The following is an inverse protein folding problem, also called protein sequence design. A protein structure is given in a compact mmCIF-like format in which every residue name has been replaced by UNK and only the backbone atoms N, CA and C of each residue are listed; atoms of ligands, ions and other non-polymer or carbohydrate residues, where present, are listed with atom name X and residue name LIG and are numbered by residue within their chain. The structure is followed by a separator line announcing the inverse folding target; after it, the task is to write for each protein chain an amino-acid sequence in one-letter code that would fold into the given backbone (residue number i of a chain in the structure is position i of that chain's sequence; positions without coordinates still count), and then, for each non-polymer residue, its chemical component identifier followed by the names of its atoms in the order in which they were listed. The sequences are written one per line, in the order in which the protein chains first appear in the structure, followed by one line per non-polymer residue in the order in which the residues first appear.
data_IF_894851635545
#
_entry.id   IF_894851635545
#
_cell.length_a   1.000
_cell.length_b   1.000
_cell.length_c   1.000
_cell.angle_alpha   90.00
_cell.angle_beta   90.00
_cell.angle_gamma   90.00
#
_symmetry.space_group_name_H-M   'P 1'
#
loop_
_entity.id
_entity.type
_entity.pdbx_description
1 polymer ?
#
# COMPACT_ATOMS: atom_id res chain seq x y z
N UNK A 1 55.01 -3.88 35.03
CA UNK A 1 53.88 -5.27 35.14
C UNK A 1 53.82 -5.97 33.69
N UNK A 2 54.56 -6.67 33.38
CA UNK A 2 54.45 -7.22 32.22
C UNK A 2 53.07 -7.50 32.06
N UNK A 3 52.37 -7.40 30.93
CA UNK A 3 50.73 -8.39 30.41
C UNK A 3 51.16 -9.92 30.50
N UNK A 4 49.78 -10.21 30.83
CA UNK A 4 50.01 -11.63 30.80
C UNK A 4 49.32 -12.08 29.30
N UNK A 5 50.17 -12.34 28.94
CA UNK A 5 50.10 -12.96 27.09
C UNK A 5 48.83 -13.58 26.87
N UNK A 6 48.45 -14.63 28.16
CA UNK A 6 47.06 -15.22 27.64
C UNK A 6 45.82 -14.38 28.29
N UNK A 7 46.21 -13.93 28.90
CA UNK A 7 45.03 -12.14 28.85
C UNK A 7 44.26 -11.83 28.13
N UNK A 8 45.61 -11.21 26.93
CA UNK A 8 45.48 -10.38 26.04
C UNK A 8 45.35 -11.67 24.89
N UNK A 9 45.44 -12.55 24.52
CA UNK A 9 44.93 -13.72 23.12
C UNK A 9 43.25 -13.89 23.89
N UNK A 10 43.04 -13.87 25.28
CA UNK A 10 41.62 -14.11 25.68
C UNK A 10 40.83 -12.98 24.93
N UNK A 11 41.24 -11.17 25.60
CA UNK A 11 40.83 -10.80 25.17
C UNK A 11 40.20 -10.56 23.56
N UNK A 12 41.64 -10.37 22.99
CA UNK A 12 41.58 -10.56 21.28
C UNK A 12 40.61 -11.05 21.18
N UNK A 13 40.81 -13.01 21.47
CA UNK A 13 39.35 -13.75 20.76
C UNK A 13 38.11 -13.03 21.42
N UNK A 14 37.69 -12.69 21.99
CA UNK A 14 36.36 -12.38 22.42
C UNK A 14 36.00 -10.91 21.51
N UNK A 15 36.83 -10.05 21.49
CA UNK A 15 36.63 -9.23 21.09
C UNK A 15 36.26 -9.42 19.51
N UNK A 16 37.09 -10.08 19.02
CA UNK A 16 37.34 -11.10 17.32
C UNK A 16 35.76 -11.76 17.49
N UNK A 17 35.32 -12.50 18.42
CA UNK A 17 34.00 -13.26 18.13
C UNK A 17 32.96 -12.29 18.55
N UNK A 18 32.69 -11.01 19.27
CA UNK A 18 31.54 -9.79 19.03
C UNK A 18 31.74 -9.64 17.67
N UNK A 19 32.93 -9.35 17.42
CA UNK A 19 33.04 -8.76 15.83
C UNK A 19 32.16 -9.29 14.57
N UNK A 20 32.85 -10.64 14.41
CA UNK A 20 31.97 -11.57 13.91
C UNK A 20 30.40 -11.67 14.22
N UNK A 21 30.06 -11.86 15.26
CA UNK A 21 28.33 -11.65 15.95
C UNK A 21 28.09 -10.68 15.07
N UNK A 22 28.55 -9.45 15.05
CA UNK A 22 28.06 -8.24 14.46
C UNK A 22 27.63 -8.45 12.86
N UNK A 23 28.78 -8.96 12.79
CA UNK A 23 28.70 -8.65 11.02
C UNK A 23 28.19 -9.43 10.38
N UNK A 24 27.58 -10.66 11.45
CA UNK A 24 26.75 -11.81 11.06
C UNK A 24 25.30 -11.30 11.33
N UNK A 25 24.97 -10.49 12.32
CA UNK A 25 23.90 -9.60 12.21
C UNK A 25 23.71 -8.97 11.30
N UNK A 26 24.41 -7.77 11.15
CA UNK A 26 24.41 -6.65 9.90
C UNK A 26 24.01 -7.38 8.68
N UNK A 27 24.66 -8.70 8.28
CA UNK A 27 23.99 -9.78 6.89
C UNK A 27 23.16 -10.27 7.06
N UNK A 28 22.50 -10.81 8.42
CA UNK A 28 21.34 -10.56 8.47
C UNK A 28 19.80 -9.67 8.17
N UNK A 29 20.49 -8.27 8.50
CA UNK A 29 19.61 -7.15 8.66
C UNK A 29 19.29 -7.25 7.14
N UNK A 30 21.09 -6.95 6.49
CA UNK A 30 20.92 -6.72 4.88
C UNK A 30 20.01 -7.81 3.78
N UNK A 31 20.06 -9.31 4.61
CA UNK A 31 19.73 -10.12 3.20
C UNK A 31 18.36 -11.13 3.88
N UNK A 32 18.14 -10.18 5.13
CA UNK A 32 16.90 -11.08 5.21
C UNK A 32 15.47 -10.20 5.91
N UNK A 33 15.98 -9.24 6.66
CA UNK A 33 15.23 -7.60 7.43
C UNK A 33 14.91 -6.75 6.26
N UNK A 34 16.40 -6.32 5.26
CA UNK A 34 15.73 -4.86 4.63
C UNK A 34 14.79 -4.87 3.84
N UNK A 35 14.13 -5.07 3.38
CA UNK A 35 12.89 -5.33 2.36
C UNK A 35 11.82 -4.63 3.39
N UNK A 36 11.69 -5.45 4.93
CA UNK A 36 10.87 -5.16 5.69
C UNK A 36 11.22 -3.59 6.33
N UNK A 37 12.40 -3.61 6.48
CA UNK A 37 12.59 -1.88 7.30
C UNK A 37 12.61 -1.03 5.88
N UNK A 38 12.56 -1.57 4.70
CA UNK A 38 12.47 -0.43 3.28
C UNK A 38 11.07 0.09 3.06
N UNK A 39 10.26 -1.05 3.30
CA UNK A 39 9.04 -1.06 3.52
C UNK A 39 7.72 -0.66 4.30
N UNK A 40 8.97 -0.01 5.68
CA UNK A 40 7.94 0.17 6.83
C UNK A 40 7.61 1.33 6.24
N UNK A 41 6.38 1.80 6.66
CA UNK A 41 5.41 3.12 6.50
C UNK A 41 6.69 4.50 7.36
N UNK A 42 6.92 4.33 8.58
CA UNK A 42 7.82 4.83 9.05
C UNK A 42 8.93 5.27 9.00
N UNK A 43 9.19 4.89 7.48
CA UNK A 43 10.29 4.96 7.15
C UNK A 43 10.82 6.14 6.51
N UNK A 44 11.01 7.57 7.36
CA UNK A 44 11.38 8.67 6.28
C UNK A 44 11.64 8.88 5.42
N UNK A 45 12.90 8.09 5.05
CA UNK A 45 13.33 8.11 3.55
C UNK A 45 12.56 7.52 2.14
N UNK A 46 11.35 6.56 3.18
CA UNK A 46 10.41 5.98 1.83
C UNK A 46 9.62 7.21 1.28
N UNK A 47 9.72 8.65 1.85
CA UNK A 47 8.73 9.79 1.63
C UNK A 47 9.97 10.48 0.69
N UNK A 48 10.95 10.19 0.10
CA UNK A 48 11.98 11.12 -0.13
C UNK A 48 11.60 10.85 -1.72
N UNK A 49 11.17 11.46 -2.65
CA UNK A 49 11.05 11.35 -4.04
C UNK A 49 11.95 11.29 -4.77
N UNK A 50 12.73 9.91 -5.37
CA UNK A 50 13.85 10.44 -6.58
C UNK A 50 13.13 10.59 -7.29
N UNK A 51 13.18 12.04 -8.38
CA UNK A 51 12.92 12.29 -9.68
C UNK A 51 13.91 11.58 -10.85
N UNK A 52 14.87 10.34 -10.26
CA UNK A 52 15.96 10.51 -11.31
C UNK A 52 15.62 8.79 -11.32
N UNK A 53 14.40 8.61 -11.15
CA UNK A 53 14.34 7.26 -11.36
C UNK A 53 13.08 7.18 -11.99
N UNK A 54 12.97 6.20 -12.96
CA UNK A 54 11.68 6.04 -14.04
C UNK A 54 11.17 5.24 -13.09
N UNK A 55 10.05 5.71 -12.57
CA UNK A 55 9.14 4.66 -11.20
C UNK A 55 8.15 3.49 -12.36
N UNK A 56 7.60 2.18 -12.22
CA UNK A 56 7.06 1.62 -12.96
C UNK A 56 5.79 1.87 -13.40
N UNK A 57 5.08 1.23 -14.45
CA UNK A 57 4.06 1.98 -14.56
C UNK A 57 2.89 0.80 -13.47
N UNK A 58 1.42 1.19 -13.24
CA UNK A 58 0.75 0.54 -12.54
C UNK A 58 -0.61 0.95 -13.41
N UNK A 59 -1.13 -0.63 -13.73
CA UNK A 59 -2.13 -0.91 -14.40
C UNK A 59 -3.12 -1.73 -14.22
N UNK A 60 -4.12 -1.76 -14.58
CA UNK A 60 -5.44 -2.54 -14.73
C UNK A 60 -5.39 -3.86 -14.49
N UNK A 61 -6.48 -4.91 -14.52
CA UNK A 61 -6.16 -5.82 -14.92
C UNK A 61 -6.75 -6.34 -16.09
N UNK A 62 -6.87 -5.17 -17.33
CA UNK A 62 -6.89 -5.50 -18.45
C UNK A 62 -5.94 -5.05 -19.08
N UNK A 63 -4.78 -4.49 -18.56
CA UNK A 63 -3.51 -4.12 -18.77
C UNK A 63 -3.78 -2.73 -19.20
N UNK A 64 -4.84 -1.28 -19.01
CA UNK A 64 -4.85 -0.60 -19.00
C UNK A 64 -4.17 0.46 -17.73
N UNK A 65 -2.79 0.93 -18.60
CA UNK A 65 -2.01 2.07 -18.01
C UNK A 65 -2.60 3.06 -16.83
N UNK A 66 -2.86 3.32 -15.86
CA UNK A 66 -3.51 3.86 -14.65
C UNK A 66 -2.69 5.08 -14.22
N UNK A 67 -1.41 4.50 -13.78
CA UNK A 67 0.28 5.35 -13.35
C UNK A 67 1.25 5.16 -14.21
N UNK A 68 1.74 6.40 -14.72
CA UNK A 68 3.01 6.01 -15.72
C UNK A 68 3.97 7.03 -15.12
N UNK A 69 5.01 7.31 -15.38
CA UNK A 69 6.40 8.35 -15.27
C UNK A 69 7.35 8.99 -17.05
N UNK A 70 6.73 10.32 -17.05
CA UNK A 70 7.09 10.79 -18.37
C UNK A 70 8.33 11.63 -17.58
N UNK A 71 9.09 11.33 -19.00
CA UNK A 71 9.90 12.59 -18.72
C UNK A 71 10.32 13.63 -18.44
N UNK A 72 10.88 14.31 -17.95
CA UNK A 72 10.83 15.93 -18.28
C UNK A 72 12.71 16.67 -17.68
N UNK A 73 13.08 16.57 -18.87
CA UNK A 73 14.62 17.15 -18.83
C UNK A 73 15.26 15.70 -18.39
N UNK A 74 16.01 16.47 -16.91
CA UNK A 74 16.86 14.86 -16.48
C UNK A 74 16.12 14.47 -15.16
N UNK A 75 14.52 14.68 -15.22
CA UNK A 75 13.68 14.01 -13.80
C UNK A 75 12.29 13.36 -14.98
N UNK A 76 12.19 12.68 -13.65
CA UNK A 76 10.28 12.45 -14.53
C UNK A 76 9.22 12.67 -13.55
N UNK A 77 8.31 12.85 -13.51
CA UNK A 77 7.39 13.38 -13.37
C UNK A 77 6.06 11.82 -13.45
N UNK A 78 5.40 11.70 -12.51
CA UNK A 78 4.52 11.11 -11.96
C UNK A 78 3.18 11.30 -12.90
N UNK A 79 2.36 10.55 -13.77
CA UNK A 79 1.49 10.80 -14.22
C UNK A 79 0.12 9.71 -14.55
N UNK A 80 -1.43 9.83 -13.49
CA UNK A 80 -2.42 9.52 -13.12
C UNK A 80 -3.25 9.40 -14.77
N UNK A 81 -3.73 8.16 -15.48
CA UNK A 81 -4.76 8.19 -16.29
C UNK A 81 -6.06 8.23 -15.36
N UNK A 82 -6.98 8.72 -15.78
CA UNK A 82 -8.12 9.20 -14.95
C UNK A 82 -7.87 8.57 -13.60
N UNK A 83 -7.61 9.58 -13.02
CA UNK A 83 -6.69 9.75 -11.61
C UNK A 83 -7.55 10.23 -10.76
N UNK A 84 -8.89 11.14 -10.85
CA UNK A 84 -9.39 11.23 -9.71
C UNK A 84 -10.30 9.86 -9.58
N UNK A 85 -10.96 9.01 -10.57
CA UNK A 85 -11.99 8.13 -10.72
C UNK A 85 -11.15 6.98 -9.71
N UNK A 86 -9.30 6.99 -9.92
CA UNK A 86 -8.27 5.61 -9.38
C UNK A 86 -7.77 6.29 -7.97
N UNK A 87 -8.22 7.66 -7.20
CA UNK A 87 -7.02 8.45 -6.32
C UNK A 87 -7.28 7.65 -5.32
N UNK A 88 -8.23 6.91 -4.67
CA UNK A 88 -7.69 6.74 -3.60
C UNK A 88 -7.48 4.93 -3.62
N UNK A 89 -7.03 4.25 -4.64
CA UNK A 89 -6.59 3.00 -5.34
C UNK A 89 -5.23 3.52 -5.80
N UNK A 90 -4.91 4.23 -6.18
CA UNK A 90 -3.79 4.49 -7.06
C UNK A 90 -2.60 5.45 -5.81
N UNK A 91 -3.41 6.41 -5.00
CA UNK A 91 -2.96 7.36 -4.03
C UNK A 91 -2.28 8.48 -4.96
N UNK A 92 -1.08 9.00 -4.37
CA UNK A 92 -0.64 9.57 -5.25
C UNK A 92 1.45 9.75 -4.79
N UNK A 93 1.90 10.81 -5.05
CA UNK A 93 3.17 11.02 -4.30
C UNK A 93 3.30 12.62 -4.68
N UNK A 94 4.19 13.01 -4.18
CA UNK A 94 4.64 14.46 -4.00
C UNK A 94 3.99 15.06 -2.91
N UNK A 95 3.44 14.91 -2.03
CA UNK A 95 3.56 15.24 -0.69
C UNK A 95 3.37 13.82 0.59
N UNK A 96 4.39 13.42 0.81
CA UNK A 96 4.60 11.64 0.99
C UNK A 96 4.01 10.58 -0.59
N UNK A 97 3.74 9.67 0.05
CA UNK A 97 3.15 8.36 -0.85
C UNK A 97 1.24 7.92 -0.06
N UNK A 98 0.50 7.60 -0.95
CA UNK A 98 -0.57 7.07 -0.14
C UNK A 98 -1.00 5.87 -1.37
N UNK A 99 -2.22 4.98 -0.82
CA UNK A 99 -2.54 4.06 -1.81
C UNK A 99 -0.96 3.17 -2.16
N UNK A 100 -1.45 2.39 -3.59
CA UNK A 100 -0.96 1.80 -4.04
C UNK A 100 0.99 2.29 -4.38
N UNK A 101 0.91 3.72 -5.05
CA UNK A 101 2.67 3.96 -4.77
C UNK A 101 2.86 4.22 -2.95
N UNK A 102 2.01 4.12 -2.34
CA UNK A 102 2.86 3.94 -0.90
C UNK A 102 3.48 2.30 -0.61
N UNK A 103 2.46 1.67 -1.19
CA UNK A 103 2.32 0.20 -0.61
C UNK A 103 3.34 -0.63 -1.24
N UNK A 104 3.32 -0.15 -2.36
CA UNK A 104 4.15 -1.39 -3.68
C UNK A 104 5.28 0.08 -4.07
N UNK A 105 5.94 0.98 -3.19
CA UNK A 105 6.92 1.46 -3.20
C UNK A 105 8.35 1.17 -3.82
N UNK A 106 8.25 0.35 -2.88
CA UNK A 106 9.70 -0.63 -3.26
C UNK A 106 9.90 -1.19 -4.61
N UNK A 107 9.12 -1.97 -4.83
CA UNK A 107 8.95 -1.86 -6.66
C UNK A 107 8.90 -1.60 -7.66
N UNK A 108 7.72 -0.28 -7.57
CA UNK A 108 7.39 0.64 -8.24
C UNK A 108 9.55 1.59 -8.59
N UNK A 109 9.83 1.57 -7.34
CA UNK A 109 11.13 2.46 -7.47
C UNK A 109 12.72 1.48 -7.88
N UNK A 110 12.71 0.02 -7.33
CA UNK A 110 13.42 -0.89 -7.78
C UNK A 110 13.21 -2.03 -8.73
N UNK A 111 14.14 -2.38 -9.43
CA UNK A 111 14.47 -3.55 -9.91
C UNK A 111 14.53 -4.50 -9.28
N UNK A 112 13.38 -5.30 -8.99
CA UNK A 112 13.34 -6.70 -8.37
C UNK A 112 14.37 -7.69 -8.78
N UNK A 113 14.93 -7.82 -10.50
CA UNK A 113 15.33 -8.49 -10.14
C UNK A 113 17.30 -8.30 -11.06
N UNK A 114 18.18 -8.89 -9.66
CA UNK A 114 19.82 -8.54 -9.54
C UNK A 114 20.31 -7.68 -9.43
N UNK A 115 21.30 -7.49 -8.84
CA UNK A 115 22.18 -6.77 -8.40
C UNK A 115 23.06 -6.47 -9.77
N UNK A 116 23.30 -7.56 -11.18
CA UNK A 116 23.61 -7.58 -11.92
C UNK A 116 22.89 -6.52 -13.06
N UNK A 117 22.18 -6.67 -13.28
CA UNK A 117 21.20 -5.72 -14.06
C UNK A 117 21.00 -3.95 -13.66
N UNK A 118 21.40 -3.82 -12.35
CA UNK A 118 21.96 -2.17 -12.30
C UNK A 118 22.90 -2.09 -12.42
N UNK A 119 23.92 -2.81 -11.78
CA UNK A 119 25.46 -3.02 -12.41
C UNK A 119 25.45 -2.82 -14.19
N UNK A 120 24.84 -3.64 -14.85
CA UNK A 120 25.13 -3.73 -16.73
C UNK A 120 24.19 -2.57 -16.74
N UNK A 121 23.36 -2.06 -15.98
CA UNK A 121 22.47 -0.57 -16.48
C UNK A 121 23.54 0.49 -16.18
N UNK A 122 24.46 0.93 -15.10
CA UNK A 122 25.27 1.34 -14.38
C UNK A 122 25.79 1.90 -15.71
N UNK A 123 26.84 0.58 -15.74
CA UNK A 123 27.88 0.48 -16.86
C UNK A 123 27.65 1.09 -18.21
N UNK A 124 26.16 0.56 -18.69
CA UNK A 124 25.78 1.03 -20.18
C UNK A 124 25.44 2.25 -20.49
N UNK A 125 25.26 2.94 -19.11
CA UNK A 125 24.51 4.21 -19.16
C UNK A 125 23.00 3.90 -19.64
N UNK A 126 22.55 3.11 -19.43
CA UNK A 126 21.10 2.86 -19.73
C UNK A 126 19.98 3.58 -18.66
N UNK A 127 19.07 3.86 -18.60
CA UNK A 127 17.92 4.27 -17.91
C UNK A 127 17.82 3.24 -16.86
N UNK A 128 17.19 3.55 -15.96
CA UNK A 128 17.31 2.36 -14.25
C UNK A 128 15.55 2.92 -14.74
N UNK A 129 15.01 1.92 -14.49
CA UNK A 129 13.34 1.71 -14.54
C UNK A 129 13.01 0.67 -13.25
N UNK A 130 11.98 1.09 -12.56
CA UNK A 130 11.54 0.40 -10.78
C UNK A 130 10.67 -0.65 -12.56
N UNK A 131 9.99 -2.07 -11.39
CA UNK A 131 9.14 -2.81 -11.76
C UNK A 131 7.55 -2.29 -11.59
N UNK A 132 6.45 -2.70 -13.19
CA UNK A 132 5.50 -2.32 -13.09
C UNK A 132 4.69 -3.37 -12.46
N UNK A 133 3.91 -2.78 -11.86
CA UNK A 133 2.53 -3.75 -11.10
C UNK A 133 1.31 -3.83 -11.91
N UNK A 134 0.79 -5.12 -11.62
CA UNK A 134 -0.62 -5.03 -12.45
C UNK A 134 -1.92 -4.91 -10.78
N UNK A 135 -3.10 -4.20 -11.37
CA UNK A 135 -4.04 -4.52 -10.35
C UNK A 135 -4.89 -5.53 -10.56
N UNK A 136 -5.64 -5.89 -9.45
CA UNK A 136 -7.25 -6.37 -9.91
C UNK A 136 -7.98 -5.21 -10.14
N UNK A 137 -7.91 -4.48 -9.99
CA UNK A 137 -9.01 -3.03 -10.70
C UNK A 137 -9.14 -3.57 -11.89
N UNK A 138 -10.59 -3.31 -12.22
CA UNK A 138 -11.59 -2.71 -13.36
C UNK A 138 -11.47 -1.71 -13.88
N UNK A 139 -10.95 -0.56 -14.43
CA UNK A 139 -10.93 0.88 -14.58
C UNK A 139 -12.02 0.95 -15.21
N UNK A 140 -12.94 -0.05 -16.15
CA UNK A 140 -14.22 0.57 -16.27
C UNK A 140 -15.25 0.28 -15.03
N UNK A 141 -14.90 -0.72 -14.78
CA UNK A 141 -15.97 -0.64 -13.02
C UNK A 141 -16.22 -0.36 -12.29
N UNK A 142 -14.75 0.64 -12.05
CA UNK A 142 -14.34 1.55 -11.20
C UNK A 142 -15.29 2.89 -11.29
N UNK A 143 -15.25 3.21 -13.22
CA UNK A 143 -15.82 4.45 -13.60
C UNK A 143 -17.27 4.38 -13.78
N UNK A 144 -17.70 3.15 -13.87
CA UNK A 144 -18.94 2.68 -13.59
C UNK A 144 -19.29 3.21 -12.03
N UNK A 145 -18.83 2.78 -11.33
CA UNK A 145 -19.37 2.61 -9.80
C UNK A 145 -18.76 4.22 -9.11
N UNK A 146 -17.95 4.78 -9.69
CA UNK A 146 -17.74 6.43 -9.18
C UNK A 146 -19.19 7.06 -10.13
N UNK A 147 -19.83 7.01 -11.30
CA UNK A 147 -20.63 7.27 -11.73
C UNK A 147 -22.22 7.38 -11.24
N UNK A 148 -21.90 6.05 -10.51
CA UNK A 148 -23.26 5.47 -9.68
C UNK A 148 -23.24 5.88 -8.21
N UNK A 149 -22.10 6.52 -7.91
CA UNK A 149 -22.22 6.67 -6.27
C UNK A 149 -22.79 8.30 -6.42
N UNK A 150 -22.22 8.97 -7.63
CA UNK A 150 -22.38 10.41 -7.77
C UNK A 150 -21.58 11.00 -6.73
N UNK A 151 -22.87 12.01 -6.97
CA UNK A 151 -22.31 13.31 -5.70
C UNK A 151 -22.27 12.60 -3.58
N UNK A 152 -22.91 11.51 -3.96
CA UNK A 152 -22.93 11.12 -2.36
C UNK A 152 -21.61 10.61 -1.75
N UNK A 153 -21.15 11.59 -0.62
CA UNK A 153 -20.12 11.31 0.61
C UNK A 153 -20.21 9.47 0.56
N UNK A 154 -19.28 8.32 0.71
CA UNK A 154 -19.39 7.58 0.65
C UNK A 154 -18.27 6.48 -0.26
N UNK A 155 -18.79 5.14 -0.01
CA UNK A 155 -17.91 4.24 -0.57
C UNK A 155 -18.30 3.08 -1.54
N UNK A 156 -17.58 2.71 -2.21
CA UNK A 156 -18.35 1.37 -3.71
C UNK A 156 -16.91 0.33 -3.27
N UNK A 157 -17.30 -0.90 -2.48
CA UNK A 157 -16.02 -2.15 -2.84
C UNK A 157 -16.90 -2.93 -3.72
N UNK A 158 -16.40 -4.04 -4.70
CA UNK A 158 -16.59 -4.53 -5.60
C UNK A 158 -15.79 -5.53 -5.80
N UNK A 159 -15.97 -6.96 -5.24
CA UNK A 159 -15.41 -7.96 -4.43
C UNK A 159 -15.53 -9.26 -5.59
N UNK A 160 -14.40 -9.50 -6.08
CA UNK A 160 -15.03 -10.93 -7.00
C UNK A 160 -15.21 -12.25 -5.63
N UNK A 161 -16.42 -13.16 -5.60
CA UNK A 161 -16.81 -13.66 -4.60
C UNK A 161 -15.60 -15.30 -4.41
N UNK A 162 -15.54 -15.54 -5.17
CA UNK A 162 -14.31 -16.81 -5.35
C UNK A 162 -12.63 -16.75 -5.06
N UNK A 163 -12.65 -15.58 -5.71
CA UNK A 163 -10.74 -14.83 -5.06
C UNK A 163 -10.47 -14.05 -4.22
N UNK A 164 -11.55 -13.50 -3.83
CA UNK A 164 -11.56 -12.16 -2.98
C UNK A 164 -11.02 -11.23 -3.64
N UNK A 165 -10.45 -11.29 -4.76
CA UNK A 165 -9.69 -9.96 -5.55
C UNK A 165 -11.12 -8.66 -5.49
N UNK A 166 -10.46 -7.45 -5.15
CA UNK A 166 -11.04 -6.08 -5.49
C UNK A 166 -10.97 -5.34 -7.00
N UNK A 167 -12.42 -5.77 -7.60
CA UNK A 167 -12.72 -5.26 -8.92
C UNK A 167 -12.46 -3.86 -8.71
N UNK A 168 -13.42 -2.92 -7.69
CA UNK A 168 -13.46 -1.55 -7.86
C UNK A 168 -13.45 -1.32 -6.56
N UNK A 169 -12.78 -0.16 -6.30
CA UNK A 169 -12.69 0.85 -4.71
C UNK A 169 -13.17 2.24 -5.05
N UNK A 170 -14.07 2.36 -4.68
CA UNK A 170 -14.49 4.44 -5.02
C UNK A 170 -14.80 4.45 -3.33
N UNK A 171 -13.66 5.81 -3.25
CA UNK A 171 -14.05 6.94 -2.15
C UNK A 171 -14.88 8.34 -2.64
N UNK A 172 -15.82 8.86 -2.33
CA UNK A 172 -16.03 9.99 -2.28
C UNK A 172 -16.35 10.52 -0.78
N UNK A 173 -16.24 12.03 -0.84
CA UNK A 173 -15.81 12.86 -1.70
C UNK A 173 -14.09 12.49 -2.20
N UNK A 174 -13.19 12.45 -3.32
CA UNK A 174 -11.90 12.13 -3.51
C UNK A 174 -11.46 13.39 -4.33
N UNK A 175 -10.18 13.56 -4.92
CA UNK A 175 -9.36 14.52 -5.47
C UNK A 175 -8.36 13.73 -6.61
N UNK A 176 -7.71 14.98 -6.89
CA UNK A 176 -6.82 14.77 -8.21
C UNK A 176 -5.44 14.79 -7.55
N UNK A 177 -4.80 13.41 -8.19
CA UNK A 177 -3.57 13.15 -7.18
C UNK A 177 -2.57 13.40 -8.38
N UNK A 178 -2.82 14.08 -9.49
CA UNK A 178 -1.94 14.80 -10.00
C UNK A 178 -1.74 16.69 -9.72
N UNK A 179 -2.48 17.12 -8.83
CA UNK A 179 -2.59 18.05 -8.54
C UNK A 179 -2.27 18.41 -7.09
N UNK A 180 -2.34 16.87 -6.44
CA UNK A 180 -2.53 17.14 -5.08
C UNK A 180 -1.72 17.63 -4.08
N UNK A 181 -0.12 17.94 -4.64
CA UNK A 181 0.68 18.63 -4.19
C UNK A 181 0.54 19.77 -4.22
N UNK A 182 -0.31 20.94 -5.16
CA UNK A 182 -0.60 22.62 -4.60
C UNK A 182 -1.95 22.68 -4.03
N UNK A 183 -2.80 21.25 -3.68
CA UNK A 183 -4.04 21.24 -3.33
C UNK A 183 -3.73 21.18 -2.12
N UNK A 184 -2.47 20.49 -1.34
CA UNK A 184 -2.62 19.75 -0.11
C UNK A 184 -3.55 20.46 0.68
N UNK A 185 -2.80 22.27 1.22
CA UNK A 185 -3.65 22.37 2.61
C UNK A 185 -4.96 22.70 2.61
N UNK A 186 -5.54 23.12 1.55
CA UNK A 186 -7.18 22.91 1.00
C UNK A 186 -8.20 21.17 1.15
N UNK A 187 -7.20 20.58 0.94
CA UNK A 187 -7.83 19.30 0.58
C UNK A 187 -8.08 18.90 2.16
N UNK A 188 -6.59 18.92 3.00
CA UNK A 188 -6.53 18.75 4.23
C UNK A 188 -7.68 19.29 5.74
N UNK A 189 -7.91 20.66 5.16
CA UNK A 189 -8.66 21.38 5.55
C UNK A 189 -10.21 21.49 5.16
N UNK A 190 -10.18 20.43 4.19
CA UNK A 190 -12.01 20.51 3.68
C UNK A 190 -12.67 19.27 4.77
N UNK A 191 -13.86 19.79 5.42
CA UNK A 191 -14.78 19.06 6.14
C UNK A 191 -15.25 17.93 5.41
N UNK A 192 -15.19 17.70 4.38
CA UNK A 192 -15.92 16.67 3.53
C UNK A 192 -14.51 15.24 3.99
N UNK A 193 -13.25 15.67 3.89
CA UNK A 193 -12.58 15.33 4.04
C UNK A 193 -12.29 14.09 2.70
N UNK A 194 -11.79 14.49 1.63
CA UNK A 194 -11.43 13.61 0.42
C UNK A 194 -10.50 13.36 0.13
N UNK A 195 -9.20 13.49 1.23
CA UNK A 195 -8.37 12.17 1.21
C UNK A 195 -8.35 11.17 2.40
N UNK A 196 -9.59 10.98 2.85
CA UNK A 196 -10.04 9.77 3.40
C UNK A 196 -10.40 8.59 2.66
N UNK A 197 -9.68 7.83 2.56
CA UNK A 197 -10.20 6.34 1.91
C UNK A 197 -11.27 5.81 3.37
N UNK A 198 -12.82 5.97 2.48
CA UNK A 198 -13.82 5.53 3.26
C UNK A 198 -14.08 4.09 2.83
N UNK A 199 -13.71 3.41 1.85
CA UNK A 199 -13.60 2.12 2.14
C UNK A 199 -12.53 1.36 2.72
N UNK A 200 -11.92 1.91 2.96
CA UNK A 200 -10.42 0.73 4.06
C UNK A 200 -10.60 1.93 5.35
N UNK A 201 -10.62 3.24 5.53
CA UNK A 201 -10.60 3.99 6.48
C UNK A 201 -11.85 4.03 7.20
N UNK A 202 -12.99 4.58 6.30
CA UNK A 202 -14.28 4.75 7.13
C UNK A 202 -15.09 4.01 8.15
N UNK A 203 -15.37 4.30 9.77
CA UNK A 203 -16.06 3.37 10.48
C UNK A 203 -17.67 4.20 10.19
N UNK A 204 -18.47 3.10 9.81
CA UNK A 204 -19.81 3.17 9.89
C UNK A 204 -20.54 1.84 10.82
N UNK A 205 -21.33 2.77 11.49
CA UNK A 205 -22.43 1.62 11.97
C UNK A 205 -23.00 0.77 11.04
N UNK A 206 -22.79 -1.43 11.18
CA UNK A 206 -22.78 -2.17 10.44
C UNK A 206 -24.40 -1.91 10.02
N UNK A 207 -25.42 -1.64 10.81
CA UNK A 207 -26.87 -1.83 10.81
C UNK A 207 -27.19 -3.74 10.86
N UNK A 208 -27.98 -3.42 9.70
CA UNK A 208 -28.64 -5.31 9.51
C UNK A 208 -27.57 -5.60 8.39
N UNK A 209 -26.26 -5.13 7.99
CA UNK A 209 -25.05 -6.23 7.83
C UNK A 209 -24.81 -6.97 9.29
N UNK A 210 -25.07 -6.69 10.02
CA UNK A 210 -24.46 -7.41 11.26
C UNK A 210 -25.28 -8.41 11.73
N UNK A 211 -26.29 -8.93 11.20
CA UNK A 211 -26.87 -10.28 10.86
C UNK A 211 -26.29 -11.15 10.51
N UNK A 212 -25.10 -10.74 9.26
CA UNK A 212 -24.48 -12.09 9.21
C UNK A 212 -23.88 -12.55 10.24
N UNK A 213 -23.20 -11.61 10.90
CA UNK A 213 -22.38 -12.10 11.84
C UNK A 213 -23.09 -12.80 13.65
N UNK A 214 -24.64 -12.55 13.88
CA UNK A 214 -25.27 -12.81 14.31
C UNK A 214 -25.93 -14.16 13.78
N UNK A 215 -26.28 -14.37 12.47
CA UNK A 215 -25.97 -15.61 11.70
C UNK A 215 -25.08 -16.75 11.50
N UNK A 216 -23.99 -16.48 11.91
CA UNK A 216 -22.81 -17.29 12.24
C UNK A 216 -22.82 -17.54 13.58
N UNK A 217 -23.20 -16.49 14.46
CA UNK A 217 -23.26 -17.24 15.75
C UNK A 217 -23.75 -18.22 16.15
N UNK A 218 -24.62 -17.95 15.80
CA UNK A 218 -26.41 -18.73 15.94
C UNK A 218 -26.00 -20.47 15.74
N UNK A 219 -25.83 -20.49 13.78
CA UNK A 219 -24.58 -21.76 13.44
C UNK A 219 -23.69 -22.31 14.56
N UNK A 220 -22.82 -22.17 14.99
CA UNK A 220 -21.45 -22.51 15.86
C UNK A 220 -22.36 -22.74 17.43
N UNK A 221 -23.06 -21.70 17.90
CA UNK A 221 -23.47 -21.88 19.34
C UNK A 221 -24.85 -22.58 19.36
N UNK A 222 -25.97 -22.75 18.76
CA UNK A 222 -27.00 -23.08 19.20
C UNK A 222 -27.17 -24.59 17.79
N UNK A 223 -27.27 -25.80 19.00
CA UNK A 223 -27.39 -26.67 18.39
C UNK A 223 -28.97 -26.92 17.33
N UNK A 224 -29.26 -26.36 17.42
CA UNK A 224 -30.83 -26.82 16.85
C UNK A 224 -31.09 -25.26 16.29
N UNK A 225 -30.37 -24.44 15.56
CA UNK A 225 -30.59 -22.90 15.06
C UNK A 225 -31.20 -23.09 14.06
N UNK A 226 -31.36 -24.34 13.03
CA UNK A 226 -32.78 -24.85 11.99
C UNK A 226 -34.08 -24.77 12.31
N UNK A 227 -34.26 -25.20 13.40
CA UNK A 227 -35.49 -25.07 13.95
C UNK A 227 -35.99 -23.98 15.23
N UNK A 228 -34.72 -23.06 15.40
CA UNK A 228 -34.77 -22.06 16.39
C UNK A 228 -36.07 -21.11 15.83
N UNK A 229 -36.92 -21.04 16.67
CA UNK A 229 -38.37 -19.76 16.38
C UNK A 229 -38.45 -19.26 17.52
N UNK A 230 -38.37 -17.42 17.47
CA UNK A 230 -38.78 -16.24 18.05
C UNK A 230 -40.20 -16.03 17.69
N UNK A 231 -40.80 -15.18 18.12
CA UNK A 231 -42.22 -14.71 18.36
C UNK A 231 -41.47 -13.49 18.81
N UNK A 232 -41.37 -11.65 17.39
CA UNK A 232 -41.14 -10.81 17.88
C UNK A 232 -42.32 -10.04 18.35
N UNK A 233 -42.64 -9.38 19.15
CA UNK A 233 -43.30 -8.83 20.05
C UNK A 233 -43.48 -7.40 19.65
N UNK A 234 -42.21 -6.38 18.92
CA UNK A 234 -42.14 -5.54 18.51
C UNK A 234 -41.33 -4.51 19.86
N UNK A 235 -41.27 -5.19 21.19
CA UNK A 235 -40.15 -4.48 21.77
C UNK A 235 -39.98 -5.88 22.31
N UNK A 236 -38.45 -5.83 22.90
CA UNK A 236 -37.97 -6.41 23.57
C UNK A 236 -37.01 -5.55 24.89
N UNK A 237 -37.37 -5.55 26.22
CA UNK A 237 -36.40 -4.99 27.00
C UNK A 237 -35.36 -5.79 27.74
N UNK A 238 -34.00 -5.79 27.65
CA UNK A 238 -33.00 -5.93 28.02
C UNK A 238 -32.63 -5.66 29.05
#
# INVERSE_FOLDING_TARGET
MQPNKKSMIRIFCLLTALFVLLAGYLLKIVFKDSEQMITNSYNPRVNVEDHTIRRGDIKDINGVVLAYSEKDGETYVRRYNDGVDNAHVLGYTGMGKAGMEAAENFTLEHISHEIQQRLSAFLRGTEVVGDSIALTVDSNLQKIATNLLGENKGAVVVVEIKTGRVRAMVSKPNYDPQTIAGDWETLRQDESSPILNRATQGLYPPGSTFKIVTAVAAMRHLPDWQSFTSTCTGEEVF
#
